data_IF_780712946730
#
_entry.id   IF_780712946730
#
_cell.length_a   1.000
_cell.length_b   1.000
_cell.length_c   1.000
_cell.angle_alpha   90.00
_cell.angle_beta   90.00
_cell.angle_gamma   90.00
#
_symmetry.space_group_name_H-M   'P 1'
#
loop_
_entity.id
_entity.type
_entity.pdbx_description
1 polymer ?
#
# COMPACT_ATOMS: atom_id res chain seq x y z
N UNK A 1 -18.37 -13.80 0.98
CA UNK A 1 -17.68 -12.21 1.16
C UNK A 1 -17.67 -11.24 -0.01
N UNK A 2 -18.46 -10.25 -0.45
CA UNK A 2 -17.97 -9.82 -1.71
C UNK A 2 -16.80 -9.30 -2.69
N UNK A 3 -15.91 -9.70 -3.49
CA UNK A 3 -15.03 -8.72 -3.71
C UNK A 3 -14.96 -7.62 -3.88
N UNK A 4 -15.67 -6.75 -3.64
CA UNK A 4 -16.31 -5.33 -3.81
C UNK A 4 -15.63 -4.70 -2.49
N UNK A 5 -15.91 -5.45 -1.59
CA UNK A 5 -15.23 -4.39 -0.36
C UNK A 5 -14.34 -5.14 0.78
N UNK A 6 -13.42 -6.24 -0.08
CA UNK A 6 -12.74 -6.79 0.88
C UNK A 6 -11.51 -5.93 1.18
N UNK A 7 -10.99 -6.38 2.56
CA UNK A 7 -9.54 -5.38 2.99
C UNK A 7 -8.77 -4.90 1.96
N UNK A 8 -8.55 -5.90 0.90
CA UNK A 8 -7.60 -4.92 0.09
C UNK A 8 -8.36 -3.82 -0.90
N UNK A 9 -9.46 -4.00 -1.22
CA UNK A 9 -9.78 -3.19 -1.87
C UNK A 9 -10.26 -1.96 -0.84
N UNK A 10 -10.26 -1.61 0.22
CA UNK A 10 -10.20 -0.62 1.44
C UNK A 10 -8.89 -0.11 1.77
N UNK A 11 -7.94 -0.80 1.36
CA UNK A 11 -5.97 -0.01 1.78
C UNK A 11 -5.72 0.25 0.36
N UNK A 12 -5.90 0.14 -0.62
CA UNK A 12 -5.96 0.69 -2.01
C UNK A 12 -6.83 1.80 -2.48
N UNK A 13 -8.04 2.26 -1.86
CA UNK A 13 -8.19 3.50 -1.43
C UNK A 13 -8.18 4.55 -0.54
N UNK A 14 -7.77 3.61 0.12
CA UNK A 14 -6.85 4.57 1.35
C UNK A 14 -5.52 4.82 1.45
N UNK A 15 -5.17 4.38 0.03
CA UNK A 15 -3.99 4.82 -0.31
C UNK A 15 -4.02 5.66 -1.62
N UNK A 16 -4.71 5.66 -2.30
CA UNK A 16 -5.32 6.62 -3.44
C UNK A 16 -6.05 7.92 -2.56
N UNK A 17 -6.62 7.97 -1.38
CA UNK A 17 -6.69 9.37 -0.74
C UNK A 17 -5.46 9.67 0.05
N UNK A 18 -4.43 9.39 0.49
CA UNK A 18 -3.70 9.81 1.30
C UNK A 18 -2.42 10.32 -0.15
N UNK A 19 -2.42 9.40 -1.32
CA UNK A 19 -1.67 10.03 -1.96
C UNK A 19 -2.60 11.47 -2.85
N UNK A 20 -3.69 11.84 -3.20
CA UNK A 20 -4.45 12.73 -2.94
C UNK A 20 -3.61 13.85 -1.95
N UNK A 21 -4.20 13.42 -0.62
CA UNK A 21 -4.03 14.14 0.52
C UNK A 21 -2.27 14.90 0.17
N UNK A 22 -1.69 13.99 0.49
CA UNK A 22 -0.40 14.65 0.21
C UNK A 22 0.08 15.50 -1.15
N UNK A 23 -0.67 15.09 -2.05
CA UNK A 23 -0.56 15.95 -3.41
C UNK A 23 -0.82 17.36 -3.22
N UNK A 24 -1.67 17.32 -1.92
CA UNK A 24 -2.63 18.78 -1.68
C UNK A 24 -1.85 19.44 -1.28
N UNK A 25 -1.16 18.76 0.00
CA UNK A 25 -0.61 19.39 1.27
C UNK A 25 0.78 19.60 0.87
N UNK A 26 1.45 20.59 0.95
CA UNK A 26 3.00 20.66 0.27
C UNK A 26 3.68 20.74 2.13
N UNK A 27 3.07 20.82 3.05
CA UNK A 27 3.90 20.39 4.31
C UNK A 27 3.85 18.91 4.72
N UNK A 28 3.27 18.20 4.68
CA UNK A 28 3.53 16.73 5.05
C UNK A 28 4.22 16.58 4.16
N UNK A 29 5.36 15.65 5.50
CA UNK A 29 6.29 14.84 5.89
C UNK A 29 5.62 13.61 4.47
N UNK A 30 6.73 13.21 3.97
CA UNK A 30 6.84 11.81 3.63
C UNK A 30 6.79 10.79 4.45
N UNK A 31 8.13 10.51 5.38
CA UNK A 31 8.00 9.48 6.77
C UNK A 31 6.71 9.21 7.39
N UNK A 32 6.40 10.26 7.77
CA UNK A 32 4.94 10.42 8.96
C UNK A 32 4.11 9.72 7.96
N UNK A 33 3.88 10.20 6.82
CA UNK A 33 2.28 10.05 6.00
C UNK A 33 2.86 8.66 5.58
N UNK A 34 3.75 8.42 5.36
CA UNK A 34 4.11 6.83 4.36
C UNK A 34 4.11 5.67 5.67
N UNK A 35 4.36 6.40 7.23
CA UNK A 35 4.12 5.21 8.22
C UNK A 35 3.11 5.00 8.98
N UNK A 36 2.34 5.66 8.62
CA UNK A 36 0.40 5.99 9.24
C UNK A 36 -0.13 5.19 8.10
N UNK A 37 0.04 5.02 6.66
CA UNK A 37 -0.58 4.05 6.07
C UNK A 37 0.08 2.62 6.09
N UNK A 38 1.55 2.45 6.60
CA UNK A 38 1.27 1.09 6.99
C UNK A 38 1.04 0.43 7.98
N UNK A 39 1.00 0.92 9.00
CA UNK A 39 0.47 0.84 10.38
C UNK A 39 -1.41 0.30 10.18
N UNK A 40 -2.27 1.22 9.47
CA UNK A 40 -3.49 0.92 8.93
C UNK A 40 -3.34 -0.63 8.34
N UNK A 41 -2.09 -0.51 7.32
CA UNK A 41 -1.67 -1.96 7.07
C UNK A 41 -2.02 -3.39 7.75
N UNK A 42 -0.58 -3.14 8.13
CA UNK A 42 -0.57 -4.05 9.86
C UNK A 42 -1.35 -3.91 10.31
N UNK A 43 -2.73 -3.34 11.34
CA UNK A 43 -3.57 -3.89 11.48
C UNK A 43 -4.48 -4.47 10.61
N UNK A 44 -4.56 -4.11 9.59
CA UNK A 44 -5.59 -5.12 8.27
C UNK A 44 -5.02 -6.67 8.37
N UNK A 45 -4.14 -6.57 7.84
CA UNK A 45 -3.32 -8.00 8.45
C UNK A 45 -3.58 -8.87 9.31
N UNK A 46 -3.48 -8.32 10.67
CA UNK A 46 -3.58 -8.53 11.60
C UNK A 46 -5.04 -9.30 12.54
N UNK A 47 -5.70 -8.34 11.96
CA UNK A 47 -7.14 -8.42 12.26
C UNK A 47 -7.69 -10.05 11.45
N UNK A 48 -7.21 -10.53 10.35
CA UNK A 48 -7.30 -11.31 9.71
C UNK A 48 -6.80 -12.41 9.74
N UNK A 49 -6.93 -14.23 9.74
CA UNK A 49 -6.54 -14.98 9.87
C UNK A 49 -6.32 -15.65 7.61
N UNK A 50 -5.28 -14.70 7.18
CA UNK A 50 -5.40 -14.97 5.71
C UNK A 50 -3.91 -15.28 5.26
N UNK A 51 -4.25 -14.97 3.95
CA UNK A 51 -2.72 -15.35 3.13
C UNK A 51 -2.14 -13.82 2.72
N UNK A 52 -1.35 -13.39 3.54
CA UNK A 52 -0.62 -12.05 4.12
C UNK A 52 -0.01 -11.59 2.43
N UNK A 53 0.63 -12.89 1.91
CA UNK A 53 1.38 -12.56 0.62
C UNK A 53 0.48 -12.40 -0.10
N UNK A 54 -0.31 -12.70 -0.09
CA UNK A 54 -1.50 -12.62 -1.45
C UNK A 54 -2.47 -11.20 -1.27
N UNK A 55 -2.62 -11.01 -0.22
CA UNK A 55 -3.36 -9.27 0.30
C UNK A 55 -2.54 -8.43 -0.36
N UNK A 56 -1.00 -7.86 0.41
CA UNK A 56 -0.15 -7.11 -0.21
C UNK A 56 0.29 -7.40 -1.64
N UNK A 57 0.25 -8.63 -2.25
CA UNK A 57 0.38 -8.93 -3.80
C UNK A 57 -0.46 -7.99 -4.64
N UNK A 58 -1.98 -7.94 -4.31
CA UNK A 58 -2.95 -7.70 -5.21
C UNK A 58 -3.24 -5.82 -4.87
N UNK A 59 -2.59 -5.64 -3.53
CA UNK A 59 -2.24 -4.12 -3.44
C UNK A 59 -1.14 -3.39 -4.28
N UNK A 60 0.01 -4.17 -3.97
CA UNK A 60 1.30 -3.81 -5.27
C UNK A 60 0.89 -3.78 -6.87
N UNK A 61 0.08 -5.07 -7.20
CA UNK A 61 -0.26 -4.82 -8.55
C UNK A 61 -1.09 -4.16 -8.82
N UNK A 62 -1.88 -3.14 -8.40
CA UNK A 62 -2.98 -2.02 -8.37
C UNK A 62 -2.24 -1.12 -8.25
N UNK A 63 -1.37 -0.59 -7.41
CA UNK A 63 -0.62 0.41 -7.19
C UNK A 63 0.50 0.61 -8.83
N UNK A 64 1.25 -0.42 -8.95
CA UNK A 64 1.87 -0.44 -10.20
C UNK A 64 1.19 0.07 -11.33
N UNK A 65 0.09 -0.32 -12.31
CA UNK A 65 -0.23 -0.05 -12.49
C UNK A 65 -0.95 2.10 -12.73
N UNK A 66 -1.06 2.23 -11.45
CA UNK A 66 -1.53 4.04 -11.14
C UNK A 66 -0.35 4.28 -11.22
N UNK A 67 0.74 4.00 -10.63
CA UNK A 67 2.44 4.51 -11.33
C UNK A 67 2.48 4.81 -12.13
N UNK A 68 2.71 3.88 -13.30
CA UNK A 68 2.32 3.94 -14.80
C UNK A 68 1.97 4.75 -15.47
N UNK A 69 0.50 5.08 -15.43
CA UNK A 69 -0.43 5.94 -15.20
C UNK A 69 -0.04 7.45 -14.75
N UNK A 70 0.90 7.82 -13.81
CA UNK A 70 1.08 9.32 -13.42
C UNK A 70 2.13 10.16 -13.67
N UNK A 71 2.09 10.86 -13.97
CA UNK A 71 2.87 11.83 -14.81
C UNK A 71 3.23 13.31 -13.61
N UNK A 72 2.37 13.28 -12.51
CA UNK A 72 2.71 14.08 -11.26
C UNK A 72 3.71 13.40 -10.28
N UNK A 73 4.61 14.60 -10.40
CA UNK A 73 5.99 14.27 -9.70
C UNK A 73 5.84 13.75 -8.02
N UNK A 74 5.03 14.21 -7.48
CA UNK A 74 4.93 14.16 -5.66
C UNK A 74 4.04 12.39 -5.84
N UNK A 75 3.05 12.65 -6.96
CA UNK A 75 2.20 11.72 -6.66
C UNK A 75 2.87 9.96 -7.00
N UNK A 76 3.89 10.53 -8.05
CA UNK A 76 4.94 9.52 -8.17
C UNK A 76 5.75 9.05 -7.56
N UNK A 77 6.88 9.66 -6.96
CA UNK A 77 7.75 9.73 -5.89
C UNK A 77 6.66 8.91 -4.62
N UNK A 78 5.69 9.22 -4.01
CA UNK A 78 4.33 8.54 -3.21
C UNK A 78 4.39 6.98 -3.32
N UNK A 79 4.11 6.81 -4.54
CA UNK A 79 3.34 5.66 -5.07
C UNK A 79 4.49 4.63 -5.38
N UNK A 80 5.60 5.38 -5.90
CA UNK A 80 7.34 4.47 -6.03
C UNK A 80 7.39 3.77 -4.71
N UNK A 81 7.24 4.57 -3.56
CA UNK A 81 8.04 4.41 -2.16
C UNK A 81 6.89 3.26 -1.58
N UNK A 82 5.73 2.98 -2.30
CA UNK A 82 4.45 2.05 -1.33
C UNK A 82 4.78 1.11 -1.98
N UNK A 83 4.91 0.99 -3.53
CA UNK A 83 5.46 -0.15 -4.39
C UNK A 83 6.55 -1.36 -3.87
N UNK A 84 7.77 -0.01 -3.52
CA UNK A 84 8.89 -0.57 -3.24
C UNK A 84 8.55 -1.20 -1.51
N UNK A 85 8.09 -0.56 -0.39
CA UNK A 85 7.61 -1.20 0.77
C UNK A 85 6.80 -2.21 0.98
N UNK A 86 5.71 -2.38 -0.09
CA UNK A 86 5.41 -3.62 -0.31
C UNK A 86 5.72 -5.26 -0.65
N UNK A 87 7.03 -4.63 -1.82
CA UNK A 87 7.87 -5.48 -2.00
C UNK A 87 8.87 -5.93 -1.24
N UNK A 88 9.19 -5.35 -0.29
CA UNK A 88 10.44 -5.81 1.07
C UNK A 88 9.32 -6.35 1.80
N UNK A 89 8.17 -5.92 2.06
CA UNK A 89 7.30 -6.60 2.69
C UNK A 89 6.59 -8.02 2.40
N UNK A 90 6.47 -7.92 0.98
CA UNK A 90 6.06 -9.32 0.39
C UNK A 90 7.55 -10.18 0.85
N UNK A 91 8.55 -9.96 0.19
CA UNK A 91 9.87 -10.85 0.58
C UNK A 91 10.40 -11.25 1.72
N UNK A 92 10.49 -10.38 3.04
CA UNK A 92 10.22 -10.86 4.37
C UNK A 92 9.48 -11.87 4.52
N UNK A 93 7.89 -11.58 4.02
CA UNK A 93 6.27 -12.60 4.68
C UNK A 93 7.20 -14.01 3.92
N UNK A 94 7.72 -14.20 2.54
CA UNK A 94 7.63 -15.28 1.80
C UNK A 94 9.18 -16.07 2.51
N UNK A 95 10.11 -15.41 3.24
CA UNK A 95 11.19 -15.82 3.57
C UNK A 95 10.76 -16.45 5.34
N UNK A 96 10.09 -15.63 5.79
CA UNK A 96 10.03 -16.31 7.40
C UNK A 96 8.67 -17.22 7.49
N UNK A 97 8.34 -17.69 6.18
CA UNK A 97 6.52 -18.61 5.88
C UNK A 97 7.65 -20.01 5.42
N UNK A 98 9.18 -19.84 5.07
CA UNK A 98 9.68 -20.99 4.58
C UNK A 98 10.95 -21.73 5.47
N UNK A 99 10.78 -21.21 6.37
CA UNK A 99 11.73 -21.79 7.75
C UNK A 99 10.74 -22.55 9.01
#
# INVERSE_FOLDING_TARGET
MSEKYGPYVQMGTLAEQMAAHYQTDANLELGPHLSHYMEEVEVNIAAHSFDHVGFMSKIHDRLEKTLLATSAPRRNAFLQAVVAALRDRIDRHKTVAAG
#
